data_IF_710217033467
#
_entry.id   IF_710217033467
#
_cell.length_a   1.000
_cell.length_b   1.000
_cell.length_c   1.000
_cell.angle_alpha   90.00
_cell.angle_beta   90.00
_cell.angle_gamma   90.00
#
_symmetry.space_group_name_H-M   'P 1'
#
loop_
_entity.id
_entity.type
_entity.pdbx_description
1 polymer ?
#
# COMPACT_ATOMS: atom_id res chain seq x y z
N UNK A 1 -0.91 -14.64 19.05
CA UNK A 1 -1.01 -15.24 17.76
C UNK A 1 -1.40 -13.73 17.06
N UNK A 2 -0.59 -13.29 15.90
CA UNK A 2 -1.22 -12.07 15.51
C UNK A 2 -2.17 -12.89 14.51
N UNK A 3 -3.16 -12.13 14.50
CA UNK A 3 -4.39 -12.69 13.18
C UNK A 3 -3.49 -11.87 11.82
N UNK A 4 -3.99 -12.31 10.43
CA UNK A 4 -3.85 -12.22 9.50
C UNK A 4 -4.10 -10.31 9.50
N UNK A 5 -4.65 -9.67 10.00
CA UNK A 5 -4.88 -8.83 9.73
C UNK A 5 -3.99 -7.62 10.45
N UNK A 6 -3.33 -8.11 11.89
CA UNK A 6 -2.12 -7.61 12.84
C UNK A 6 -0.80 -7.63 11.57
N UNK A 7 -0.89 -8.72 10.83
CA UNK A 7 0.11 -8.83 9.80
C UNK A 7 0.79 -7.81 8.64
N UNK A 8 -0.76 -7.26 8.36
CA UNK A 8 -1.16 -6.16 7.65
C UNK A 8 -0.80 -4.76 7.72
N UNK A 9 -1.08 -4.44 9.62
CA UNK A 9 -0.73 -3.13 10.03
C UNK A 9 0.35 -2.69 10.02
N UNK A 10 1.74 -3.47 9.91
CA UNK A 10 3.11 -3.15 9.86
C UNK A 10 3.83 -3.81 8.80
N UNK A 11 3.84 -3.51 7.42
CA UNK A 11 4.47 -4.01 6.55
C UNK A 11 6.12 -3.04 5.82
N UNK A 12 6.43 -2.22 7.21
CA UNK A 12 7.33 -1.52 7.38
C UNK A 12 8.66 -2.44 6.60
N UNK A 13 9.44 -1.98 5.91
CA UNK A 13 10.86 -2.76 5.38
C UNK A 13 10.25 -4.48 5.14
N UNK A 14 9.24 -4.45 4.74
CA UNK A 14 8.76 -5.55 3.71
C UNK A 14 9.04 -5.79 2.66
N UNK A 15 9.23 -6.54 2.22
CA UNK A 15 9.54 -6.84 0.47
C UNK A 15 8.59 -7.64 0.41
N UNK A 16 7.32 -7.68 -0.17
CA UNK A 16 6.26 -8.32 -0.12
C UNK A 16 6.18 -9.18 -1.80
N UNK A 17 6.66 -10.22 -2.14
CA UNK A 17 6.34 -10.74 -3.32
C UNK A 17 5.22 -10.74 -3.64
N UNK A 18 5.03 -10.15 -4.86
CA UNK A 18 3.91 -10.11 -5.77
C UNK A 18 2.36 -10.63 -5.41
N UNK A 19 2.57 -12.05 -5.34
CA UNK A 19 1.65 -12.99 -5.21
C UNK A 19 0.80 -12.83 -3.87
N UNK A 20 1.97 -12.32 -3.06
CA UNK A 20 1.29 -12.00 -1.18
C UNK A 20 0.64 -11.17 -1.28
N UNK A 21 1.03 -9.97 -1.70
CA UNK A 21 -0.34 -8.93 -1.71
C UNK A 21 -1.08 -9.23 -2.59
N UNK A 22 -1.01 -9.77 -3.68
CA UNK A 22 -1.97 -9.90 -4.77
C UNK A 22 -3.45 -10.94 -4.10
N UNK A 23 -2.90 -12.00 -3.04
CA UNK A 23 -3.58 -12.98 -2.82
C UNK A 23 -4.37 -12.24 -1.19
N UNK A 24 -3.98 -11.42 -0.34
CA UNK A 24 -4.51 -10.50 0.98
C UNK A 24 -5.55 -9.65 -0.08
N UNK A 25 -4.77 -8.40 -0.89
CA UNK A 25 -6.28 -7.61 -2.04
C UNK A 25 -7.11 -8.29 -2.59
N UNK A 26 -7.43 -9.89 -2.85
CA UNK A 26 -8.23 -10.29 -3.18
C UNK A 26 -9.04 -10.55 -2.64
N UNK A 27 -9.27 -10.54 -1.37
CA UNK A 27 -10.16 -10.81 -0.58
C UNK A 27 -10.91 -9.30 -0.47
N UNK A 28 -12.38 -9.06 -0.85
CA UNK A 28 -12.88 -7.94 -0.98
C UNK A 28 -12.78 -6.37 0.14
N UNK A 29 -12.10 -5.59 -0.44
CA UNK A 29 -12.14 -4.47 0.32
C UNK A 29 -10.98 -4.49 1.54
N UNK A 30 -9.61 -4.49 0.92
CA UNK A 30 -8.70 -4.18 2.38
C UNK A 30 -8.93 -3.06 2.68
N UNK A 31 -9.27 -3.06 4.09
CA UNK A 31 -8.72 -1.66 5.11
C UNK A 31 -7.51 -1.81 5.55
N UNK A 32 -6.43 -0.75 5.01
CA UNK A 32 -5.40 -0.57 5.38
C UNK A 32 -5.20 0.48 6.68
N UNK A 33 -5.98 0.77 6.98
CA UNK A 33 -6.24 2.37 7.61
C UNK A 33 -5.35 2.16 9.21
N UNK A 34 -4.99 3.39 9.67
CA UNK A 34 -3.60 3.10 10.12
C UNK A 34 -2.38 2.15 10.12
N UNK A 35 -2.16 1.57 8.88
CA UNK A 35 -1.22 0.61 8.33
C UNK A 35 0.03 1.57 8.33
N UNK A 36 1.36 1.04 8.87
CA UNK A 36 2.50 1.23 8.94
C UNK A 36 3.21 0.88 7.62
N UNK A 37 3.40 1.13 6.16
CA UNK A 37 4.01 1.13 4.99
C UNK A 37 5.54 1.87 4.67
N UNK A 38 5.42 2.29 5.49
CA UNK A 38 6.98 3.12 5.70
C UNK A 38 7.93 2.85 4.69
N UNK A 39 8.35 2.95 3.77
CA UNK A 39 9.48 1.95 2.73
C UNK A 39 9.11 0.89 2.35
N UNK A 40 7.84 0.67 2.09
CA UNK A 40 7.47 -0.81 1.60
C UNK A 40 7.75 -0.91 0.29
N UNK A 41 7.80 -2.15 -0.74
CA UNK A 41 8.18 -2.12 -1.76
C UNK A 41 7.07 -2.48 -2.30
N UNK A 42 6.07 -1.70 -2.60
CA UNK A 42 4.37 -2.58 -3.29
C UNK A 42 4.63 -2.14 -4.66
N UNK A 43 5.50 -2.42 -5.35
CA UNK A 43 5.79 -2.22 -7.18
C UNK A 43 4.64 -3.79 -7.45
N UNK A 44 3.80 -3.21 -9.02
CA UNK A 44 2.83 -4.14 -9.18
C UNK A 44 1.74 -4.26 -8.16
N UNK A 45 1.23 -3.60 -7.01
CA UNK A 45 0.37 -4.43 -6.68
C UNK A 45 -1.17 -4.48 -6.80
N UNK A 46 -2.02 -4.79 -6.65
CA UNK A 46 -3.52 -4.38 -6.66
C UNK A 46 -3.88 -3.82 -5.83
N UNK A 47 -3.81 -2.34 -5.34
CA UNK A 47 -4.74 -1.48 -4.80
C UNK A 47 -5.69 -1.21 -5.05
N UNK A 48 -6.52 -1.65 -5.98
CA UNK A 48 -7.72 -1.23 -6.58
C UNK A 48 -8.91 -1.46 -5.30
N UNK A 49 -9.66 -0.05 -5.46
CA UNK A 49 -10.55 0.16 -4.45
C UNK A 49 -10.24 -0.10 -2.92
N UNK A 50 -8.71 0.21 -2.64
CA UNK A 50 -8.52 0.20 -1.48
C UNK A 50 -8.48 1.36 -0.24
N UNK A 51 -8.37 1.31 0.90
CA UNK A 51 -8.72 2.27 2.02
C UNK A 51 -7.89 2.73 2.94
N UNK A 52 -7.18 3.68 1.68
CA UNK A 52 -5.52 4.08 2.82
C UNK A 52 -5.36 5.16 3.39
N UNK A 53 -6.37 5.60 3.87
CA UNK A 53 -6.60 6.74 5.01
C UNK A 53 -5.83 6.86 6.00
N UNK A 54 -5.02 7.55 6.40
CA UNK A 54 -4.31 7.58 7.48
C UNK A 54 -2.83 6.61 7.33
N UNK A 55 -2.72 5.67 6.25
CA UNK A 55 -1.87 5.00 6.44
C UNK A 55 -0.48 5.62 6.07
N UNK A 56 0.84 5.37 6.28
CA UNK A 56 1.98 6.19 6.78
C UNK A 56 2.86 5.41 5.39
N UNK A 57 2.49 6.29 4.05
CA UNK A 57 2.95 5.82 2.86
C UNK A 57 4.38 6.29 1.92
N UNK A 58 4.79 7.31 3.29
CA UNK A 58 6.21 7.86 3.15
C UNK A 58 7.57 6.63 2.65
N UNK A 59 7.78 6.74 1.53
CA UNK A 59 9.17 6.37 1.13
C UNK A 59 8.83 5.46 0.38
N UNK A 60 7.42 4.58 0.42
CA UNK A 60 6.70 3.73 0.39
C UNK A 60 7.29 3.37 -1.66
N UNK A 61 7.38 2.42 -2.33
CA UNK A 61 7.62 2.38 -3.97
C UNK A 61 6.45 2.26 -4.35
N UNK A 62 5.88 2.25 -5.09
CA UNK A 62 4.40 2.44 -5.12
C UNK A 62 4.41 1.88 -7.01
N UNK A 63 5.53 1.67 -7.44
CA UNK A 63 5.87 2.13 -9.13
C UNK A 63 4.89 0.33 -9.71
N UNK A 64 4.31 0.96 -10.84
CA UNK A 64 3.32 -0.02 -11.32
C UNK A 64 2.15 -0.64 -10.64
N UNK A 65 1.65 -0.02 -9.14
CA UNK A 65 0.96 -0.58 -8.28
C UNK A 65 -0.68 -0.28 -9.11
N UNK A 66 -1.79 -0.90 -8.74
CA UNK A 66 -3.08 -0.72 -9.46
C UNK A 66 -3.89 0.41 -8.51
N UNK A 67 -3.69 1.44 -8.25
CA UNK A 67 -4.18 2.91 -7.49
C UNK A 67 -5.70 3.39 -7.72
N UNK A 68 -6.34 2.73 -8.86
CA UNK A 68 -7.55 2.71 -9.37
C UNK A 68 -8.71 2.87 -8.14
N UNK A 69 -9.29 4.12 -7.91
CA UNK A 69 -10.11 4.31 -7.06
C UNK A 69 -9.86 4.14 -5.55
N UNK A 70 -8.44 4.51 -5.28
CA UNK A 70 -8.18 4.17 -4.03
C UNK A 70 -8.32 5.60 -3.24
N UNK A 71 -8.99 5.68 -1.57
CA UNK A 71 -8.88 6.61 -0.68
C UNK A 71 -7.75 7.03 -0.01
N UNK A 72 -7.33 7.93 -0.57
CA UNK A 72 -6.59 9.06 0.65
C UNK A 72 -6.20 10.19 1.26
N UNK A 73 -5.72 10.99 2.01
CA UNK A 73 -5.85 12.20 2.14
C UNK A 73 -5.40 13.21 1.87
N UNK A 74 -5.41 14.07 1.72
CA UNK A 74 -4.52 15.34 0.97
C UNK A 74 -3.78 15.52 1.84
N UNK A 75 -2.75 15.35 2.56
CA UNK A 75 -1.59 15.21 3.76
C UNK A 75 -0.56 13.93 2.97
N UNK A 76 -1.68 13.11 2.61
CA UNK A 76 -0.78 11.43 2.32
C UNK A 76 0.06 11.88 1.15
N UNK A 77 -0.92 12.60 -0.28
CA UNK A 77 -0.72 12.96 -1.53
C UNK A 77 0.60 14.24 -1.40
N UNK A 78 0.55 14.98 -0.48
CA UNK A 78 1.97 15.41 -0.13
C UNK A 78 3.27 14.84 0.44
N UNK A 79 2.70 13.84 0.35
CA UNK A 79 4.03 12.87 1.23
C UNK A 79 4.54 12.35 0.38
N UNK A 80 3.85 11.64 -0.78
CA UNK A 80 4.04 10.49 -1.85
C UNK A 80 5.17 11.43 -2.77
N UNK A 81 6.31 10.49 -3.02
CA UNK A 81 7.09 10.84 -3.84
C UNK A 81 6.65 10.15 -5.01
N UNK A 82 5.95 11.73 -6.31
CA UNK A 82 5.62 11.12 -7.45
C UNK A 82 7.56 10.46 -8.26
N UNK A 83 7.47 8.88 -8.38
CA UNK A 83 8.81 8.60 -9.67
C UNK A 83 8.09 8.53 -10.69
N UNK A 84 9.04 9.97 -11.87
CA UNK A 84 8.60 10.01 -12.72
C UNK A 84 9.50 8.71 -13.65
N UNK A 85 8.62 8.18 -14.48
CA UNK A 85 9.17 7.25 -15.62
C UNK A 85 9.99 7.64 -16.52
N UNK A 86 10.86 7.70 -16.23
CA UNK A 86 12.01 8.31 -17.09
C UNK A 86 11.75 7.14 -18.60
N UNK A 87 11.28 8.38 -19.77
CA UNK A 87 10.77 8.23 -20.99
C UNK A 87 11.75 7.76 -21.66
#
# INVERSE_FOLDING_TARGET
MKILQDMIKDLTDITVEEQKINEYLSREFLDLQCSKLNGAVLRCAKLQDADLRGVNLSFADLRDADLKNIEITKKQLDQLIVIEDDE
#
